data_IF_031142451086
#
_entry.id   IF_031142451086
#
_cell.length_a   1.000
_cell.length_b   1.000
_cell.length_c   1.000
_cell.angle_alpha   90.00
_cell.angle_beta   90.00
_cell.angle_gamma   90.00
#
_symmetry.space_group_name_H-M   'P 1'
#
loop_
_entity.id
_entity.type
_entity.pdbx_description
1 polymer ?
#
# COMPACT_ATOMS: atom_id res chain seq x y z
N UNK A 1 -3.04 19.40 -2.44
CA UNK A 1 -3.96 20.31 -3.42
C UNK A 1 -3.17 19.72 -4.67
N UNK A 2 -4.55 19.75 -5.74
CA UNK A 2 -3.88 19.04 -7.12
C UNK A 2 -3.17 20.22 -7.54
N UNK A 3 -1.72 20.39 -8.18
CA UNK A 3 -1.32 21.34 -9.41
C UNK A 3 -1.73 21.83 -10.04
N UNK A 4 -2.50 22.76 -9.90
CA UNK A 4 -3.21 24.12 -10.74
C UNK A 4 -1.81 24.28 -12.22
N UNK A 5 -2.19 24.63 -13.36
CA UNK A 5 -1.48 24.94 -14.66
C UNK A 5 -1.47 26.73 -14.88
N UNK A 6 -0.30 27.30 -14.79
CA UNK A 6 -0.66 29.08 -15.61
C UNK A 6 -1.25 28.55 -16.64
N UNK A 7 -2.11 29.73 -16.93
CA UNK A 7 -2.97 29.87 -18.10
C UNK A 7 -1.85 29.53 -19.55
N UNK A 8 -1.08 30.30 -19.01
CA UNK A 8 -0.14 30.76 -20.95
C UNK A 8 0.59 29.00 -20.86
N UNK A 9 0.65 27.97 -19.74
CA UNK A 9 1.10 26.92 -19.96
C UNK A 9 -0.26 26.11 -20.56
N UNK A 10 -1.15 26.26 -19.87
CA UNK A 10 -2.53 25.55 -20.73
C UNK A 10 -2.41 25.87 -22.33
N UNK A 11 -2.31 27.11 -22.23
CA UNK A 11 -2.66 27.41 -23.64
C UNK A 11 -1.27 26.65 -24.48
N UNK A 12 -0.34 27.23 -24.13
CA UNK A 12 1.07 26.62 -25.08
C UNK A 12 0.64 24.72 -25.23
N UNK A 13 0.00 23.91 -24.22
CA UNK A 13 0.19 22.75 -24.44
C UNK A 13 -1.09 22.16 -25.22
N UNK A 14 -2.30 23.03 -25.23
CA UNK A 14 -2.78 23.04 -25.98
C UNK A 14 -2.61 23.47 -27.62
N UNK A 15 -2.01 24.16 -27.84
CA UNK A 15 -1.18 24.22 -29.12
C UNK A 15 -0.65 22.92 -29.64
N UNK A 16 0.17 22.53 -28.86
CA UNK A 16 1.09 21.76 -29.20
C UNK A 16 0.26 20.20 -29.28
N UNK A 17 -0.82 20.24 -28.68
CA UNK A 17 -1.61 19.29 -28.64
C UNK A 17 -1.43 17.91 -27.47
N UNK A 18 -0.74 18.25 -26.64
CA UNK A 18 0.10 17.16 -25.30
C UNK A 18 -1.05 17.66 -24.08
N UNK A 19 -1.45 16.32 -23.44
CA UNK A 19 -2.63 16.55 -22.31
C UNK A 19 -1.38 16.21 -21.42
N UNK A 20 -1.12 17.02 -20.00
CA UNK A 20 -1.21 17.20 -18.58
C UNK A 20 -1.31 15.66 -18.14
N UNK A 21 -0.36 15.28 -18.00
CA UNK A 21 -0.53 14.34 -16.75
C UNK A 21 -1.74 14.36 -15.30
N UNK A 22 -2.43 13.82 -15.56
CA UNK A 22 -3.95 13.18 -14.91
C UNK A 22 -3.38 12.99 -13.23
N UNK A 23 -2.40 12.50 -13.10
CA UNK A 23 -1.83 11.47 -12.06
C UNK A 23 -2.19 12.69 -10.49
N UNK A 24 -2.85 12.07 -9.58
CA UNK A 24 -3.63 13.01 -8.56
C UNK A 24 -2.40 12.62 -7.40
N UNK A 25 -1.80 13.41 -6.45
CA UNK A 25 -0.85 13.08 -5.63
C UNK A 25 -1.54 13.09 -4.23
N UNK A 26 -2.22 14.35 -4.58
CA UNK A 26 -3.55 13.84 -3.13
C UNK A 26 -4.05 12.51 -2.81
N UNK A 27 -4.16 12.20 -3.89
CA UNK A 27 -5.25 10.57 -3.81
C UNK A 27 -4.25 9.62 -3.56
N UNK A 28 -2.83 9.54 -3.90
CA UNK A 28 -1.77 9.04 -3.93
C UNK A 28 -1.63 8.94 -2.09
N UNK A 29 -1.42 9.91 -1.75
CA UNK A 29 -1.31 10.22 -0.28
C UNK A 29 -2.37 9.92 0.69
N UNK A 30 -3.86 10.07 0.05
CA UNK A 30 -4.93 9.34 0.91
C UNK A 30 -5.13 7.76 0.48
N UNK A 31 -4.54 7.10 0.06
CA UNK A 31 -4.27 5.77 -0.05
C UNK A 31 -3.13 5.39 0.77
N UNK A 32 -2.07 6.54 0.72
CA UNK A 32 -1.31 5.62 1.40
C UNK A 32 -1.46 6.04 2.88
N UNK A 33 -2.32 6.78 3.32
CA UNK A 33 -3.45 6.90 5.18
C UNK A 33 -4.19 5.74 4.97
N UNK A 34 -4.93 5.04 3.93
CA UNK A 34 -5.52 3.71 3.78
C UNK A 34 -4.91 2.44 4.37
N UNK A 35 -3.59 2.72 3.20
CA UNK A 35 -2.71 1.20 3.84
C UNK A 35 -2.27 1.24 5.15
N UNK A 36 -2.46 2.50 6.00
CA UNK A 36 -1.30 3.20 7.41
C UNK A 36 -2.51 2.76 8.48
N UNK A 37 -3.30 2.95 7.88
CA UNK A 37 -4.98 2.95 9.08
C UNK A 37 -5.34 1.49 9.34
N UNK A 38 -5.14 1.15 8.15
CA UNK A 38 -5.58 -0.89 8.12
C UNK A 38 -4.18 -1.16 8.71
N UNK A 39 -2.96 -1.15 8.58
CA UNK A 39 -1.87 -1.52 9.78
C UNK A 39 -2.07 -1.80 10.64
N UNK A 40 -2.25 -0.73 11.29
CA UNK A 40 -2.62 0.00 12.70
C UNK A 40 -3.89 -0.94 13.20
N UNK A 41 -4.79 -0.84 12.75
CA UNK A 41 -6.37 -1.44 13.30
C UNK A 41 -5.31 -3.13 12.94
N UNK A 42 -5.11 -3.70 12.46
CA UNK A 42 -4.79 -4.70 12.45
C UNK A 42 -4.06 -5.04 13.50
N UNK A 43 -2.73 -4.23 14.17
CA UNK A 43 -1.68 -4.63 14.86
C UNK A 43 -2.75 -4.32 16.28
N UNK A 44 -3.34 -3.55 16.32
CA UNK A 44 -4.21 -3.29 17.97
C UNK A 44 -4.81 -4.23 18.00
N UNK A 45 -5.32 -4.87 17.14
CA UNK A 45 -6.55 -6.12 17.10
C UNK A 45 -5.69 -7.63 17.33
N UNK A 46 -4.41 -7.46 16.78
CA UNK A 46 -3.44 -8.68 17.19
C UNK A 46 -3.20 -8.37 18.54
N UNK A 47 -2.84 -7.46 18.91
CA UNK A 47 -2.38 -7.03 20.25
C UNK A 47 -3.54 -7.43 21.39
N UNK A 48 -4.61 -7.15 21.23
CA UNK A 48 -6.35 -7.26 22.10
C UNK A 48 -5.75 -9.01 22.02
N UNK A 49 -5.85 -9.50 20.47
CA UNK A 49 -5.71 -11.03 20.66
C UNK A 49 -4.95 -11.55 21.86
N UNK A 50 -3.48 -11.36 21.14
CA UNK A 50 -2.11 -12.02 22.04
C UNK A 50 -2.86 -11.27 23.81
N UNK A 51 -2.62 -10.17 23.89
CA UNK A 51 -3.75 -10.24 25.71
C UNK A 51 -4.45 -11.14 26.00
N UNK A 52 -5.88 -11.57 25.38
CA UNK A 52 -6.82 -12.40 25.70
C UNK A 52 -6.51 -14.02 25.59
N UNK A 53 -5.30 -14.39 24.76
CA UNK A 53 -4.76 -16.01 25.08
C UNK A 53 -3.68 -15.75 26.40
N UNK A 54 -3.43 -14.64 26.60
CA UNK A 54 -2.31 -14.84 28.07
C UNK A 54 -3.20 -14.93 29.17
N UNK A 55 -4.46 -14.51 29.14
CA UNK A 55 -5.38 -14.44 30.16
C UNK A 55 -6.13 -15.85 30.08
N UNK A 56 -5.93 -16.30 29.08
CA UNK A 56 -6.67 -17.59 29.08
C UNK A 56 -5.69 -18.45 29.88
N UNK A 57 -4.63 -18.40 30.61
CA UNK A 57 -3.56 -18.73 31.36
C UNK A 57 -4.35 -18.97 33.04
N UNK A 58 -4.99 -18.32 33.28
CA UNK A 58 -5.70 -17.70 34.17
C UNK A 58 -6.62 -18.62 34.91
N UNK A 59 -7.65 -19.22 33.95
CA UNK A 59 -8.91 -19.95 33.78
C UNK A 59 -8.42 -21.48 32.72
N UNK A 60 -7.62 -21.66 32.35
CA UNK A 60 -7.25 -22.89 31.48
C UNK A 60 -5.53 -23.38 32.11
N UNK A 61 -4.95 -24.72 32.51
CA UNK A 61 -3.84 -24.58 32.38
C UNK A 61 -3.59 -25.96 31.64
N UNK A 62 -2.77 -26.41 30.77
CA UNK A 62 -2.67 -27.96 30.29
C UNK A 62 -2.00 -27.60 28.66
N UNK A 63 -1.31 -29.26 28.14
CA UNK A 63 -0.70 -29.25 27.50
C UNK A 63 -1.73 -28.47 26.13
N UNK A 64 -2.80 -28.48 26.17
CA UNK A 64 -3.66 -27.61 24.52
C UNK A 64 -3.42 -26.21 24.84
N UNK A 65 -3.37 -25.73 26.40
CA UNK A 65 -3.29 -24.62 26.22
C UNK A 65 -1.92 -24.12 25.70
N UNK A 66 -0.57 -24.74 26.23
CA UNK A 66 0.87 -24.83 25.49
C UNK A 66 1.07 -24.60 24.42
N UNK A 67 0.28 -25.45 23.25
CA UNK A 67 0.19 -26.16 22.27
C UNK A 67 -0.22 -24.20 21.41
N UNK A 68 -1.18 -24.01 21.84
CA UNK A 68 -2.01 -22.37 21.75
C UNK A 68 -0.90 -21.65 21.73
N UNK A 69 -0.37 -21.38 22.70
CA UNK A 69 0.61 -20.47 23.41
C UNK A 69 1.64 -20.61 22.05
N UNK A 70 2.24 -21.78 21.78
CA UNK A 70 3.19 -21.80 20.59
C UNK A 70 2.61 -21.60 19.69
N UNK A 71 1.53 -22.06 18.89
CA UNK A 71 1.16 -21.83 17.40
C UNK A 71 1.04 -20.25 17.60
N UNK A 72 0.25 -19.39 18.78
CA UNK A 72 0.07 -18.29 18.54
C UNK A 72 1.17 -17.46 18.56
N UNK A 73 2.41 -17.51 18.96
CA UNK A 73 3.64 -17.43 19.37
C UNK A 73 4.53 -17.24 17.79
N UNK A 74 4.54 -18.31 17.23
CA UNK A 74 4.72 -18.78 15.57
C UNK A 74 3.80 -17.94 14.60
N UNK A 75 2.65 -17.92 14.36
CA UNK A 75 1.83 -17.10 13.61
C UNK A 75 1.87 -15.51 13.75
N UNK A 76 2.06 -14.85 15.44
CA UNK A 76 2.13 -13.55 15.52
C UNK A 76 3.75 -12.80 15.29
N UNK A 77 4.56 -13.51 16.15
CA UNK A 77 5.77 -13.13 15.91
C UNK A 77 6.15 -13.20 14.60
N UNK A 78 5.93 -14.13 13.33
CA UNK A 78 6.79 -14.16 11.95
C UNK A 78 5.41 -13.16 11.16
N UNK A 79 4.19 -14.11 10.99
CA UNK A 79 3.95 -13.59 9.73
C UNK A 79 2.40 -12.29 10.09
N UNK A 80 2.41 -11.79 11.43
CA UNK A 80 1.19 -10.91 11.78
C UNK A 80 2.26 -9.65 11.58
N UNK A 81 3.96 -9.65 12.47
CA UNK A 81 4.43 -8.60 12.02
C UNK A 81 4.98 -8.37 11.30
N UNK A 82 5.41 -9.69 10.59
CA UNK A 82 6.13 -9.14 8.63
C UNK A 82 4.91 -8.40 8.04
N UNK A 83 3.81 -8.49 7.97
CA UNK A 83 2.60 -7.94 7.29
C UNK A 83 2.03 -7.12 7.58
N UNK A 84 2.58 -6.30 8.88
CA UNK A 84 2.05 -4.86 9.94
C UNK A 84 3.50 -4.35 9.13
N UNK A 85 4.37 -5.02 9.27
CA UNK A 85 5.71 -4.29 8.51
C UNK A 85 5.53 -3.76 6.75
N UNK A 86 5.27 -4.77 6.46
CA UNK A 86 5.15 -4.67 4.95
C UNK A 86 3.70 -4.12 4.48
N UNK A 87 3.08 -3.27 4.71
CA UNK A 87 2.00 -2.46 5.24
C UNK A 87 2.61 -1.27 5.11
N UNK A 88 3.30 -1.17 6.60
CA UNK A 88 3.87 0.33 6.80
C UNK A 88 4.68 0.80 5.69
N UNK A 89 5.57 -0.35 4.95
CA UNK A 89 6.33 -0.24 3.79
C UNK A 89 5.95 0.61 2.78
N UNK A 90 4.99 0.08 2.11
CA UNK A 90 3.70 0.53 1.10
C UNK A 90 3.06 1.76 1.76
N UNK A 91 2.53 2.16 2.21
CA UNK A 91 2.31 3.16 3.06
C UNK A 91 3.64 4.40 3.07
N UNK A 92 4.62 3.80 3.33
CA UNK A 92 5.61 4.80 3.19
C UNK A 92 6.00 5.23 1.41
N UNK A 93 6.07 4.35 1.20
CA UNK A 93 6.56 4.06 -0.57
C UNK A 93 6.19 5.33 -1.51
N UNK A 94 3.99 4.57 -1.20
CA UNK A 94 3.29 6.04 -1.60
C UNK A 94 3.10 7.44 -1.30
N UNK A 95 3.89 7.28 0.28
CA UNK A 95 3.73 8.81 0.25
C UNK A 95 5.01 9.61 -0.27
N UNK A 96 6.07 8.92 -0.25
CA UNK A 96 7.57 9.12 -1.28
C UNK A 96 7.13 9.55 -2.45
N UNK A 97 6.16 9.00 -3.19
CA UNK A 97 5.56 9.02 -4.61
C UNK A 97 5.21 10.06 -4.86
N UNK A 98 4.28 10.77 -4.06
CA UNK A 98 3.61 11.54 -3.85
C UNK A 98 4.29 12.63 -3.48
N UNK A 99 5.22 12.76 -2.73
CA UNK A 99 6.44 13.68 -2.55
C UNK A 99 7.17 13.97 -3.76
N UNK A 100 7.24 12.58 -5.21
CA UNK A 100 8.51 12.91 -6.17
C UNK A 100 7.51 13.52 -7.34
N UNK A 101 6.25 12.85 -7.32
CA UNK A 101 5.10 12.94 -8.45
C UNK A 101 5.17 14.76 -8.24
N UNK A 102 4.94 15.13 -7.34
CA UNK A 102 5.17 17.28 -7.02
C UNK A 102 6.23 17.55 -7.12
N UNK A 103 6.86 16.84 -6.83
CA UNK A 103 8.60 17.73 -7.29
C UNK A 103 8.79 17.64 -8.93
N UNK A 104 8.26 16.67 -9.45
CA UNK A 104 8.66 16.42 -11.07
C UNK A 104 7.38 17.17 -11.35
N UNK A 105 6.52 17.27 -11.48
CA UNK A 105 5.23 18.19 -11.86
C UNK A 105 5.62 20.02 -11.52
N UNK A 106 6.26 20.23 -10.70
CA UNK A 106 6.78 21.74 -10.62
C UNK A 106 7.96 22.05 -11.21
N UNK A 107 8.83 20.81 -11.21
CA UNK A 107 9.94 21.62 -12.67
C UNK A 107 9.54 21.00 -13.66
N UNK A 108 8.67 20.62 -14.17
CA UNK A 108 8.07 20.41 -15.46
C UNK A 108 6.99 21.45 -15.91
N UNK A 109 6.49 22.29 -14.76
CA UNK A 109 5.44 23.55 -15.04
C UNK A 109 7.07 24.57 -15.44
N UNK A 110 8.07 24.53 -14.57
CA UNK A 110 9.05 25.45 -14.66
C UNK A 110 9.71 25.79 -16.24
N UNK A 111 9.76 24.56 -16.95
CA UNK A 111 10.33 24.37 -17.97
C UNK A 111 9.47 24.89 -19.09
N UNK A 112 7.59 24.35 -19.22
CA UNK A 112 7.17 24.85 -19.64
C UNK A 112 6.75 26.44 -19.77
N UNK A 113 6.48 26.60 -19.04
CA UNK A 113 6.71 28.43 -18.63
C UNK A 113 7.42 28.89 -19.22
N UNK A 114 8.70 28.59 -19.92
CA UNK A 114 10.16 28.96 -19.98
C UNK A 114 9.78 28.53 -22.04
N UNK A 115 9.22 27.13 -22.29
CA UNK A 115 8.73 26.84 -23.77
C UNK A 115 7.58 28.20 -23.75
N UNK A 116 6.97 28.25 -23.68
CA UNK A 116 5.45 29.17 -23.56
C UNK A 116 5.64 30.31 -23.69
N UNK A 117 6.80 30.95 -23.00
CA UNK A 117 6.84 32.22 -23.24
C UNK A 117 8.02 32.41 -24.51
N UNK A 118 8.88 31.33 -25.11
CA UNK A 118 9.61 31.50 -25.92
C UNK A 118 8.91 30.99 -27.35
N UNK A 119 7.68 30.16 -27.16
CA UNK A 119 6.31 30.10 -28.43
C UNK A 119 6.01 31.46 -28.77
N UNK A 120 5.53 32.44 -27.50
CA UNK A 120 4.67 33.68 -27.63
C UNK A 120 5.53 34.25 -28.38
N UNK A 121 6.89 34.49 -27.67
CA UNK A 121 7.49 35.28 -28.43
C UNK A 121 8.11 35.09 -30.74
N UNK A 122 8.09 33.93 -30.16
CA UNK A 122 8.27 33.20 -31.77
C UNK A 122 6.85 33.16 -32.73
N UNK A 123 5.77 32.67 -32.08
CA UNK A 123 4.73 33.93 -32.82
C UNK A 123 4.32 35.37 -33.17
N UNK A 124 5.11 35.91 -32.41
CA UNK A 124 4.95 37.22 -32.44
C UNK A 124 5.92 37.56 -33.52
N UNK A 125 7.27 36.79 -33.97
CA UNK A 125 8.00 36.92 -34.96
C UNK A 125 7.80 36.74 -36.36
N UNK A 126 6.56 35.74 -35.67
CA UNK A 126 6.25 34.88 -37.58
C UNK A 126 5.31 35.93 -37.57
N UNK A 127 4.70 36.48 -37.34
CA UNK A 127 3.45 37.59 -37.59
C UNK A 127 4.17 39.06 -38.59
N UNK A 128 4.62 38.99 -37.84
CA UNK A 128 6.49 40.35 -38.38
C UNK A 128 6.83 39.47 -39.72
N UNK A 129 7.41 38.23 -39.89
CA UNK A 129 8.32 37.83 -40.91
C UNK A 129 7.46 36.77 -41.55
N UNK A 130 5.87 36.92 -41.43
CA UNK A 130 4.92 36.28 -42.86
C UNK A 130 5.48 34.83 -42.97
N UNK A 131 5.08 34.22 -41.38
CA UNK A 131 5.54 32.59 -41.95
C UNK A 131 6.85 32.20 -41.97
N UNK A 132 7.81 32.37 -42.14
CA UNK A 132 9.26 32.21 -42.61
C UNK A 132 9.98 31.71 -41.24
N UNK A 133 9.78 31.75 -40.22
CA UNK A 133 10.17 31.52 -38.83
C UNK A 133 9.39 29.90 -38.42
N UNK A 134 8.47 29.29 -39.27
CA UNK A 134 7.62 28.20 -38.54
C UNK A 134 8.90 27.17 -38.12
N UNK A 135 10.39 26.92 -38.93
CA UNK A 135 11.02 26.46 -38.68
C UNK A 135 11.47 26.07 -37.15
N UNK A 136 11.54 27.29 -36.31
CA UNK A 136 12.10 27.53 -35.03
C UNK A 136 10.73 26.79 -34.43
N UNK A 137 9.55 27.28 -34.82
CA UNK A 137 8.16 27.04 -33.90
C UNK A 137 8.12 24.93 -33.40
N UNK A 138 8.41 24.96 -34.22
CA UNK A 138 8.61 22.93 -35.27
C UNK A 138 9.53 22.71 -33.87
N UNK A 139 10.52 23.59 -33.57
CA UNK A 139 11.53 23.04 -32.58
C UNK A 139 10.99 23.18 -31.17
N UNK A 140 10.03 24.25 -30.79
CA UNK A 140 9.50 24.27 -29.37
C UNK A 140 8.76 23.40 -29.19
N UNK A 141 7.32 22.99 -30.39
CA UNK A 141 6.59 22.34 -30.27
C UNK A 141 7.15 20.96 -29.81
N UNK A 142 8.07 20.06 -30.97
CA UNK A 142 8.98 19.10 -30.70
C UNK A 142 9.53 19.24 -28.74
N UNK A 143 10.39 20.36 -28.47
CA UNK A 143 10.60 20.19 -27.10
C UNK A 143 9.28 20.08 -25.99
N UNK A 144 8.40 20.75 -26.18
CA UNK A 144 6.97 20.84 -25.20
C UNK A 144 6.95 19.24 -25.41
N UNK A 145 6.66 18.28 -26.61
CA UNK A 145 5.96 16.91 -26.78
C UNK A 145 7.07 15.99 -26.03
N UNK A 146 8.34 16.12 -25.74
CA UNK A 146 9.60 15.58 -25.63
C UNK A 146 9.41 15.73 -24.05
N UNK A 147 8.85 17.01 -23.86
CA UNK A 147 9.57 17.29 -22.19
C UNK A 147 7.78 16.35 -21.14
N UNK A 148 6.86 16.32 -21.86
CA UNK A 148 6.11 15.79 -21.25
C UNK A 148 5.88 14.30 -21.26
N UNK A 149 6.45 13.76 -22.33
CA UNK A 149 6.84 12.02 -22.71
C UNK A 149 7.68 11.78 -21.57
N UNK A 150 8.74 12.71 -21.51
CA UNK A 150 9.95 12.59 -20.25
C UNK A 150 9.55 12.49 -19.01
N UNK A 151 8.73 13.61 -18.64
CA UNK A 151 7.80 13.45 -16.99
C UNK A 151 6.82 12.46 -17.05
N UNK A 152 6.54 11.54 -17.93
CA UNK A 152 5.19 11.02 -18.05
C UNK A 152 6.27 9.33 -17.54
N UNK A 153 7.38 9.00 -18.36
CA UNK A 153 7.87 8.11 -18.52
C UNK A 153 8.97 7.86 -16.98
N UNK A 154 9.53 8.99 -16.85
CA UNK A 154 9.72 9.07 -15.34
C UNK A 154 8.70 8.72 -14.16
N UNK A 155 7.27 8.99 -14.16
CA UNK A 155 6.43 8.77 -13.11
C UNK A 155 6.30 7.61 -13.03
N UNK A 156 6.13 6.71 -14.20
CA UNK A 156 5.97 5.46 -14.53
C UNK A 156 7.41 4.39 -13.90
N UNK A 157 8.10 5.07 -14.40
CA UNK A 157 9.79 4.53 -14.07
C UNK A 157 9.94 4.72 -12.36
N UNK A 158 9.74 5.58 -12.13
CA UNK A 158 9.45 5.50 -10.52
C UNK A 158 8.40 5.00 -9.21
N UNK A 159 7.22 5.02 -10.22
CA UNK A 159 6.17 4.44 -9.74
C UNK A 159 6.49 2.49 -9.62
N UNK A 160 7.02 2.43 -10.68
CA UNK A 160 7.26 0.89 -10.97
C UNK A 160 8.28 0.25 -9.64
N UNK A 161 9.52 1.26 -9.93
CA UNK A 161 10.74 1.15 -8.95
C UNK A 161 10.42 1.11 -7.73
N UNK A 162 9.71 2.18 -7.76
CA UNK A 162 9.66 2.28 -5.69
C UNK A 162 8.39 2.43 -5.49
N UNK A 163 7.45 2.18 -6.07
CA UNK A 163 5.73 1.53 -5.14
C UNK A 163 6.12 0.04 -5.70
N UNK A 164 5.67 0.12 -6.94
CA UNK A 164 5.79 -1.73 -7.12
C UNK A 164 6.76 -2.64 -6.56
N UNK A 165 8.03 -2.40 -7.03
CA UNK A 165 8.90 -3.74 -6.65
C UNK A 165 9.80 -3.56 -5.33
N UNK A 166 9.98 -2.41 -5.32
CA UNK A 166 9.94 -2.16 -3.75
C UNK A 166 9.29 -2.18 -2.38
N UNK A 167 8.12 -1.83 -2.64
CA UNK A 167 6.97 -2.11 -1.19
C UNK A 167 5.97 -3.03 -1.78
N UNK A 168 4.73 -2.85 -2.64
CA UNK A 168 4.19 -3.80 -2.82
C UNK A 168 4.30 -5.48 -3.21
N UNK A 169 5.80 -5.62 -4.40
CA UNK A 169 5.74 -6.99 -4.34
C UNK A 169 6.25 -7.84 -3.38
N UNK A 170 7.36 -7.34 -2.06
CA UNK A 170 7.41 -7.51 -0.83
C UNK A 170 6.55 -7.76 -0.22
N UNK A 171 5.41 -7.18 0.40
CA UNK A 171 4.27 -7.38 0.87
C UNK A 171 3.64 -8.66 0.26
N UNK A 172 3.13 -8.39 -1.67
CA UNK A 172 2.82 -9.80 -1.73
C UNK A 172 3.40 -11.25 -1.54
N UNK A 173 4.64 -11.26 -1.12
CA UNK A 173 5.05 -12.42 -1.05
C UNK A 173 5.25 -12.67 0.52
N UNK A 174 4.89 -11.91 1.92
CA UNK A 174 4.62 -11.58 2.73
C UNK A 174 3.06 -12.78 2.48
N UNK A 175 2.25 -11.60 2.19
CA UNK A 175 1.16 -12.65 2.28
C UNK A 175 1.22 -14.11 1.79
N UNK A 176 1.71 -14.17 0.99
CA UNK A 176 1.90 -15.57 -0.14
C UNK A 176 2.38 -16.61 0.42
N UNK A 177 3.46 -16.51 1.60
CA UNK A 177 3.91 -17.05 2.72
C UNK A 177 3.32 -17.59 3.47
N UNK A 178 2.57 -16.73 4.36
CA UNK A 178 1.71 -17.06 5.23
C UNK A 178 0.27 -17.65 4.66
N UNK A 179 -0.41 -17.27 3.60
CA UNK A 179 -1.47 -18.43 3.12
C UNK A 179 -0.83 -19.57 2.53
N UNK A 180 0.07 -19.91 2.08
CA UNK A 180 0.58 -21.43 1.91
C UNK A 180 1.25 -22.13 2.83
N UNK A 181 1.81 -21.24 3.99
CA UNK A 181 1.95 -21.99 5.55
C UNK A 181 0.85 -22.43 5.82
N UNK A 182 -0.48 -21.92 6.11
CA UNK A 182 -1.80 -22.50 6.36
C UNK A 182 -2.69 -22.99 5.23
N UNK A 183 -2.19 -23.65 4.21
CA UNK A 183 -2.58 -24.55 3.12
C UNK A 183 -2.14 -25.53 3.42
N UNK A 184 -0.59 -26.05 4.08
CA UNK A 184 0.04 -27.05 3.97
C UNK A 184 -0.39 -27.36 5.89
N UNK A 185 -0.21 -26.71 6.38
CA UNK A 185 -0.16 -27.27 7.82
C UNK A 185 -2.09 -27.88 7.74
N UNK A 186 -2.84 -27.34 6.99
CA UNK A 186 -4.27 -27.73 7.06
C UNK A 186 -4.16 -29.48 6.07
N UNK A 187 -3.40 -29.38 5.83
CA UNK A 187 -3.04 -30.83 4.20
C UNK A 187 -2.45 -31.67 5.33
N UNK A 188 -1.57 -31.35 6.50
CA UNK A 188 -0.67 -32.26 7.15
C UNK A 188 -1.82 -32.98 8.38
N UNK A 189 -2.47 -31.56 8.60
CA UNK A 189 -3.44 -32.07 9.45
C UNK A 189 -4.55 -33.33 9.27
N UNK A 190 -5.19 -32.75 7.97
CA UNK A 190 -6.05 -33.97 7.22
C UNK A 190 -5.27 -34.93 6.76
N UNK A 191 -4.41 -35.40 6.77
CA UNK A 191 -3.55 -36.52 6.44
C UNK A 191 -2.93 -37.21 7.76
N UNK A 192 -3.11 -36.69 8.26
CA UNK A 192 -2.82 -37.68 9.49
C UNK A 192 -1.46 -37.54 10.37
N UNK A 193 -0.76 -36.73 10.60
CA UNK A 193 0.77 -37.06 11.18
C UNK A 193 0.27 -36.83 12.82
N UNK A 194 -0.60 -38.16 13.28
CA UNK A 194 -0.53 -38.57 14.61
C UNK A 194 0.52 -39.00 14.78
N UNK A 195 2.04 -38.27 15.13
CA UNK A 195 2.99 -38.83 15.55
C UNK A 195 2.74 -39.13 17.00
N UNK A 196 3.01 -40.26 17.30
CA UNK A 196 3.06 -41.11 18.69
C UNK A 196 3.29 -40.29 19.60
N UNK A 197 2.26 -41.29 20.48
CA UNK A 197 2.05 -41.40 22.16
C UNK A 197 3.34 -41.51 23.05
N UNK A 198 3.41 -41.02 23.98
CA UNK A 198 4.27 -41.39 25.38
C UNK A 198 3.64 -40.41 26.38
N UNK A 199 3.09 -41.06 27.27
CA UNK A 199 2.71 -41.02 28.70
C UNK A 199 3.91 -40.32 29.70
N UNK A 200 3.52 -39.66 30.89
CA UNK A 200 4.08 -39.48 31.73
C UNK A 200 4.53 -37.64 32.16
N UNK A 201 3.64 -37.29 32.86
CA UNK A 201 3.55 -35.95 33.73
C UNK A 201 2.24 -35.31 34.04
N UNK A 202 1.72 -35.72 35.07
CA UNK A 202 0.28 -35.36 35.79
C UNK A 202 0.49 -34.42 36.68
N UNK A 203 1.24 -33.04 36.31
CA UNK A 203 1.34 -32.03 37.47
C UNK A 203 0.23 -30.90 37.43
N UNK A 204 0.04 -30.41 38.21
CA UNK A 204 -0.68 -30.16 39.47
C UNK A 204 -1.94 -29.22 38.96
N UNK A 205 -3.19 -29.48 38.68
CA UNK A 205 -4.27 -28.89 38.85
C UNK A 205 -5.08 -28.83 37.57
N UNK A 206 -6.13 -29.85 37.20
CA UNK A 206 -6.85 -29.19 36.33
C UNK A 206 -8.13 -28.91 36.43
N UNK A 207 -8.30 -27.80 36.60
CA UNK A 207 -9.22 -26.58 36.44
C UNK A 207 -10.31 -26.65 35.25
N UNK A 208 -11.12 -26.89 34.63
CA UNK A 208 -11.27 -26.71 33.35
C UNK A 208 -12.66 -25.88 33.83
N UNK A 209 -12.89 -24.44 34.13
CA UNK A 209 -14.15 -23.53 34.04
C UNK A 209 -14.96 -23.64 32.45
N UNK A 210 -15.51 -24.61 31.85
CA UNK A 210 -16.55 -24.51 30.64
C UNK A 210 -17.02 -23.17 30.26
N UNK A 211 -17.72 -22.84 31.16
CA UNK A 211 -18.46 -20.99 30.74
C UNK A 211 -17.39 -19.95 30.50
N UNK A 212 -16.33 -20.08 31.31
CA UNK A 212 -15.21 -18.94 31.32
C UNK A 212 -14.60 -19.35 29.92
N UNK A 213 -14.41 -20.67 29.41
CA UNK A 213 -13.36 -20.79 28.65
C UNK A 213 -13.93 -20.55 27.23
N UNK A 214 -15.68 -21.12 27.10
CA UNK A 214 -16.51 -20.12 26.21
C UNK A 214 -16.56 -19.15 25.80
N UNK A 215 -16.61 -17.98 27.06
CA UNK A 215 -16.46 -16.65 27.14
C UNK A 215 -15.50 -16.50 26.44
N UNK A 216 -14.05 -17.15 26.39
CA UNK A 216 -12.50 -16.39 25.65
C UNK A 216 -12.60 -16.75 24.81
N UNK A 217 -13.30 -17.63 24.20
CA UNK A 217 -13.28 -18.24 22.77
C UNK A 217 -14.23 -17.17 21.96
N UNK A 218 -15.54 -17.13 22.53
CA UNK A 218 -16.61 -16.19 22.16
C UNK A 218 -15.58 -14.78 22.14
N UNK A 219 -14.79 -14.37 22.79
CA UNK A 219 -13.58 -12.79 22.50
C UNK A 219 -12.75 -13.16 21.15
N UNK A 220 -12.55 -14.17 21.12
CA UNK A 220 -11.49 -14.30 20.07
C UNK A 220 -11.92 -14.52 18.92
N UNK A 221 -13.03 -14.97 18.99
CA UNK A 221 -14.03 -15.26 17.43
C UNK A 221 -14.38 -13.74 17.03
N UNK A 222 -14.99 -12.77 18.40
CA UNK A 222 -15.09 -11.52 18.00
C UNK A 222 -13.90 -10.92 17.31
N UNK A 223 -12.21 -10.83 17.61
CA UNK A 223 -10.97 -10.39 17.24
C UNK A 223 -11.20 -10.75 15.57
N UNK A 224 -11.42 -12.04 15.51
CA UNK A 224 -11.20 -12.81 14.01
C UNK A 224 -12.30 -11.94 13.10
N UNK A 225 -13.17 -11.59 13.55
CA UNK A 225 -14.47 -11.12 12.40
C UNK A 225 -13.71 -9.67 12.62
N UNK A 226 -13.79 -8.86 13.93
CA UNK A 226 -13.13 -7.61 13.29
C UNK A 226 -12.22 -7.09 12.82
N UNK A 227 -10.92 -8.36 12.31
CA UNK A 227 -10.32 -8.65 11.03
C UNK A 227 -10.55 -8.33 9.90
N UNK A 228 -11.77 -9.24 9.63
CA UNK A 228 -12.36 -9.78 8.62
C UNK A 228 -12.91 -7.87 8.11
N UNK A 229 -13.40 -7.51 9.37
CA UNK A 229 -13.89 -6.01 8.59
C UNK A 229 -13.10 -5.26 8.44
N UNK A 230 -11.81 -4.90 9.32
CA UNK A 230 -10.42 -4.63 8.76
C UNK A 230 -10.27 -4.41 7.30
N UNK A 231 -10.38 -5.63 6.79
CA UNK A 231 -10.14 -6.46 5.34
C UNK A 231 -11.07 -5.53 4.55
N UNK A 232 -12.16 -6.17 4.52
CA UNK A 232 -13.53 -5.21 4.07
C UNK A 232 -13.38 -3.86 3.59
N UNK A 233 -13.39 -3.23 4.99
CA UNK A 233 -13.17 -1.63 4.85
C UNK A 233 -11.99 -1.34 4.12
N UNK A 234 -11.25 -1.71 4.02
CA UNK A 234 -9.27 -1.44 3.50
C UNK A 234 -9.90 -1.73 1.81
N UNK A 235 -10.88 -2.58 1.37
CA UNK A 235 -10.90 -3.53 0.14
C UNK A 235 -11.92 -2.00 -0.75
N UNK A 236 -13.05 -1.86 0.43
CA UNK A 236 -14.21 -0.98 -0.25
C UNK A 236 -13.34 0.57 -0.54
N UNK A 237 -12.44 0.99 0.56
CA UNK A 237 -11.44 2.11 0.26
C UNK A 237 -10.53 2.34 -0.89
N UNK A 238 -10.25 0.85 -0.80
CA UNK A 238 -8.96 0.58 -1.77
C UNK A 238 -9.55 0.51 -3.97
N UNK A 239 -11.09 0.11 -3.68
CA UNK A 239 -11.17 0.31 -4.80
C UNK A 239 -12.21 1.57 -5.55
N UNK A 240 -12.59 2.32 -3.96
CA UNK A 240 -13.45 4.07 -4.28
C UNK A 240 -11.88 4.76 -4.76
N UNK A 241 -10.76 4.23 -4.66
CA UNK A 241 -9.66 5.52 -4.75
C UNK A 241 -9.45 5.41 -6.65
N UNK A 242 -9.60 6.94 -7.06
CA UNK A 242 -9.22 7.12 -8.54
C UNK A 242 -7.71 7.82 -8.42
N UNK A 243 -6.35 7.56 -8.77
CA UNK A 243 -5.64 8.21 -9.24
C UNK A 243 -5.74 9.63 -10.49
N UNK A 244 -6.60 9.80 -11.04
CA UNK A 244 -6.98 10.81 -11.59
C UNK A 244 -7.70 11.98 -10.79
#
# INVERSE_FOLDING_TARGET
>A
MAIELPDEVVTFLQFVGVNWPSVNEDKVREFASHVRDFAQKLDETHKDSTSTIHKLAEVYQGASYEALLAKWGQLSDGHMTELVNACQTVATALDLAADTIVAMKVEAIAELIVLAITFVADQAAAVVTFGIAEAAEALVIAAGKKLITFLEDQLEQYVIGQVIEAAINPLVEVVGKAVSGMVFQAAESAVGVSGGGGGGGAGEGFSIHPEELHKRAEVLRGHAQTVASHAADFESKAAGVSFE
#
